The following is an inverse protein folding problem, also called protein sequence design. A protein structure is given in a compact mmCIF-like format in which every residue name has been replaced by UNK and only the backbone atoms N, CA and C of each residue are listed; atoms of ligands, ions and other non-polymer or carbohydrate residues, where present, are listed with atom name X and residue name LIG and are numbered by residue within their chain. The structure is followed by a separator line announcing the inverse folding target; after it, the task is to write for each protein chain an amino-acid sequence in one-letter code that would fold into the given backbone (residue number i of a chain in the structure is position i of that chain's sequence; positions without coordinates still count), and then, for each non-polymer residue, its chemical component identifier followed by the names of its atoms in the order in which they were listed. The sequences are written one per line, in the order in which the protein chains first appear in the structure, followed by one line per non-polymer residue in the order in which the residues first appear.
data_IF_517392865283
#
_entry.id   IF_517392865283
#
_cell.length_a   1.000
_cell.length_b   1.000
_cell.length_c   1.000
_cell.angle_alpha   90.00
_cell.angle_beta   90.00
_cell.angle_gamma   90.00
#
_symmetry.space_group_name_H-M   'P 1'
#
loop_
_entity.id
_entity.type
_entity.pdbx_description
1 polymer ?
#
# COMPACT_ATOMS: atom_id res chain seq x y z
N UNK A 1 3.17 7.11 -6.66
CA UNK A 1 1.72 6.69 -6.89
C UNK A 1 2.02 7.78 -8.24
N UNK A 2 2.35 9.24 -7.41
CA UNK A 2 2.36 10.24 -8.72
C UNK A 2 2.97 10.38 -10.14
N UNK A 3 4.03 9.29 -9.99
CA UNK A 3 4.45 9.54 -11.00
C UNK A 3 4.05 8.63 -12.34
N UNK A 4 3.67 7.32 -11.71
CA UNK A 4 2.96 6.82 -12.65
C UNK A 4 1.41 7.21 -13.58
N UNK A 5 1.13 7.62 -12.77
CA UNK A 5 -0.49 8.65 -13.12
C UNK A 5 0.20 9.64 -14.19
N UNK A 6 1.67 10.46 -14.06
CA UNK A 6 1.78 11.74 -14.90
C UNK A 6 2.26 11.04 -16.06
N UNK A 7 2.77 9.69 -15.92
CA UNK A 7 3.45 8.87 -17.22
C UNK A 7 2.02 8.47 -17.94
N UNK A 8 1.19 8.04 -17.58
CA UNK A 8 -0.21 7.58 -18.37
C UNK A 8 -1.11 8.75 -18.55
N UNK A 9 -0.48 9.76 -18.38
CA UNK A 9 -1.30 10.64 -19.24
C UNK A 9 -0.63 11.55 -20.15
N UNK A 10 0.71 11.41 -20.41
CA UNK A 10 1.64 11.87 -21.30
C UNK A 10 0.95 10.95 -22.99
N UNK A 11 0.23 9.89 -22.95
CA UNK A 11 -0.59 9.44 -23.80
C UNK A 11 -0.21 8.05 -24.60
N UNK A 12 -0.76 7.48 -25.61
CA UNK A 12 -0.81 6.00 -25.81
C UNK A 12 0.31 5.93 -25.70
N UNK A 13 1.36 6.42 -26.23
CA UNK A 13 2.79 5.65 -26.62
C UNK A 13 3.70 4.93 -25.64
N UNK A 14 3.33 5.41 -24.13
CA UNK A 14 4.10 5.55 -22.98
C UNK A 14 3.00 3.99 -22.33
N UNK A 15 1.74 3.81 -22.93
CA UNK A 15 1.17 2.57 -22.16
C UNK A 15 2.27 1.36 -22.03
N UNK A 16 3.04 1.41 -22.84
CA UNK A 16 3.78 0.19 -23.22
C UNK A 16 5.06 0.08 -22.19
N UNK A 17 4.99 1.04 -21.47
CA UNK A 17 6.17 1.07 -20.26
C UNK A 17 5.62 0.83 -18.62
N UNK A 18 4.25 0.91 -18.80
CA UNK A 18 3.71 0.62 -17.59
C UNK A 18 3.25 -0.35 -17.06
N UNK A 19 4.20 -1.50 -17.32
CA UNK A 19 3.82 -2.87 -16.93
C UNK A 19 4.30 -2.82 -15.46
N UNK A 20 5.28 -1.82 -15.07
CA UNK A 20 5.42 -1.49 -13.71
C UNK A 20 4.44 -1.61 -13.04
N UNK A 21 3.18 -1.45 -13.15
CA UNK A 21 2.38 -1.40 -11.94
C UNK A 21 1.90 -2.53 -11.27
N UNK A 22 2.29 -3.97 -11.56
CA UNK A 22 2.13 -4.52 -10.76
C UNK A 22 3.38 -4.35 -9.00
N UNK A 23 4.36 -3.26 -9.26
CA UNK A 23 5.21 -3.24 -8.66
C UNK A 23 5.42 -1.82 -7.46
N UNK A 24 4.11 -0.96 -7.75
CA UNK A 24 3.61 0.02 -7.26
C UNK A 24 3.13 -0.57 -6.17
N UNK A 25 1.68 -1.80 -6.47
CA UNK A 25 0.81 -1.80 -5.34
C UNK A 25 1.79 -3.07 -4.07
N UNK A 26 2.54 -4.08 -4.98
CA UNK A 26 3.59 -4.32 -4.30
C UNK A 26 4.57 -3.63 -3.12
N UNK A 27 5.22 -2.39 -3.88
CA UNK A 27 6.22 -1.31 -2.96
C UNK A 27 4.68 -0.96 -1.68
N UNK A 28 3.56 -0.19 -2.07
CA UNK A 28 2.64 -0.01 -0.81
C UNK A 28 2.35 -0.88 -0.14
N UNK A 29 2.18 -2.21 -0.36
CA UNK A 29 1.27 -3.35 0.70
C UNK A 29 3.18 -3.50 1.31
N UNK A 30 4.53 -3.67 1.04
CA UNK A 30 5.56 -3.13 1.83
C UNK A 30 5.67 -2.21 2.97
N UNK A 31 5.60 -1.11 2.43
CA UNK A 31 5.01 0.34 3.22
C UNK A 31 4.28 0.22 4.08
N UNK A 32 2.80 -0.43 3.76
CA UNK A 32 2.16 -0.88 5.16
C UNK A 32 2.16 -2.11 6.00
N UNK A 33 2.89 -3.14 5.56
CA UNK A 33 3.72 -4.11 6.20
C UNK A 33 4.53 -3.23 7.39
N UNK A 34 5.86 -2.82 6.59
CA UNK A 34 6.62 -1.87 7.80
C UNK A 34 5.85 -0.69 8.84
N UNK A 35 5.05 -0.34 8.08
CA UNK A 35 4.48 0.48 9.51
C UNK A 35 3.75 -0.30 10.22
N UNK A 36 2.74 -1.20 9.85
CA UNK A 36 2.71 -2.02 11.17
C UNK A 36 3.72 -2.43 12.52
N UNK A 37 5.08 -3.05 11.78
CA UNK A 37 6.32 -3.35 12.40
C UNK A 37 6.38 -2.39 13.28
N UNK A 38 6.69 -1.06 12.69
CA UNK A 38 7.12 -0.17 13.74
C UNK A 38 5.98 0.19 14.75
N UNK A 39 4.74 -0.17 14.52
CA UNK A 39 3.88 0.29 15.12
C UNK A 39 3.39 -0.46 16.45
N UNK A 40 3.67 -2.06 16.28
CA UNK A 40 4.12 -2.73 17.25
C UNK A 40 5.34 -2.69 18.01
N UNK A 41 6.24 -2.55 17.06
CA UNK A 41 7.53 -1.71 18.04
C UNK A 41 7.93 -0.48 19.37
N UNK A 42 6.98 0.29 18.55
CA UNK A 42 6.62 1.41 19.11
C UNK A 42 5.53 0.42 20.61
N UNK A 43 4.85 -0.28 20.66
CA UNK A 43 3.81 -0.40 22.00
C UNK A 43 4.84 -1.49 22.77
N UNK A 44 5.86 -2.29 22.33
CA UNK A 44 6.79 -3.53 22.98
C UNK A 44 7.52 -2.49 23.65
N UNK A 45 8.20 -0.84 22.96
CA UNK A 45 9.61 -0.16 24.17
C UNK A 45 8.83 0.82 24.90
N UNK A 46 7.33 0.74 25.02
CA UNK A 46 6.58 1.85 25.67
C UNK A 46 7.31 3.14 25.81
N UNK A 47 7.47 3.70 24.27
CA UNK A 47 8.24 5.03 24.15
C UNK A 47 6.61 5.78 24.48
N UNK A 48 7.36 7.07 24.83
CA UNK A 48 6.39 8.17 25.56
C UNK A 48 5.86 9.12 24.07
N UNK A 49 5.46 8.16 23.19
CA UNK A 49 4.41 8.61 21.61
C UNK A 49 2.93 8.70 22.49
N UNK A 50 2.11 9.99 21.78
CA UNK A 50 0.61 9.79 21.96
C UNK A 50 0.02 8.27 21.54
N UNK A 51 -0.16 7.20 22.32
CA UNK A 51 -0.98 6.05 22.31
C UNK A 51 -2.19 6.30 21.22
N UNK A 52 -3.03 7.75 21.70
CA UNK A 52 -3.91 8.21 20.96
C UNK A 52 -3.79 7.96 18.91
N UNK A 53 -2.40 8.52 18.94
CA UNK A 53 -2.37 8.89 17.35
C UNK A 53 -1.58 7.33 16.78
N UNK A 54 -0.68 6.45 17.49
CA UNK A 54 -0.74 5.21 17.21
C UNK A 54 -2.03 4.23 17.16
N UNK A 55 -3.07 4.24 18.32
CA UNK A 55 -4.34 3.82 17.80
C UNK A 55 -4.62 4.14 16.57
N UNK A 56 -4.74 5.35 16.13
CA UNK A 56 -5.54 5.94 14.90
C UNK A 56 -4.98 5.52 13.07
N UNK A 57 -3.52 5.38 13.38
CA UNK A 57 -2.84 4.94 12.37
C UNK A 57 -2.92 3.40 12.39
N UNK A 58 -3.04 2.49 13.83
CA UNK A 58 -2.96 1.04 13.67
C UNK A 58 -4.88 1.07 12.43
N UNK A 59 -5.66 1.61 13.03
CA UNK A 59 -7.28 1.32 12.30
C UNK A 59 -7.06 1.78 10.65
N UNK A 60 -6.33 2.70 10.46
CA UNK A 60 -5.74 3.19 9.29
C UNK A 60 -5.48 2.22 8.10
N UNK A 61 -4.30 1.57 9.16
CA UNK A 61 -3.38 0.52 7.87
C UNK A 61 -4.10 -0.95 8.07
N UNK A 62 -4.96 -1.19 9.09
CA UNK A 62 -5.82 -2.14 8.85
C UNK A 62 -6.87 -2.06 8.05
N UNK A 63 -7.73 -0.76 7.84
CA UNK A 63 -8.51 -0.12 6.74
C UNK A 63 -8.04 -0.51 5.22
N UNK A 64 -6.53 0.27 5.25
CA UNK A 64 -5.83 0.05 3.52
C UNK A 64 -5.16 -1.13 3.15
N UNK A 65 -4.88 -2.52 3.97
CA UNK A 65 -4.45 -3.56 3.94
C UNK A 65 -5.39 -4.28 3.56
N UNK A 66 -7.17 -4.77 4.11
CA UNK A 66 -8.27 -4.69 3.73
C UNK A 66 -8.66 -4.52 1.88
N UNK A 67 -8.18 -2.99 2.04
CA UNK A 67 -8.65 -2.28 0.78
C UNK A 67 -7.62 -2.81 -0.36
N UNK A 68 -6.45 -2.83 -0.29
CA UNK A 68 -5.24 -3.42 -0.93
C UNK A 68 -5.61 -4.87 -1.14
N UNK A 69 -5.73 -6.03 -0.54
CA UNK A 69 -5.73 -7.24 -0.59
C UNK A 69 -6.95 -7.37 -1.40
N UNK A 70 -8.24 -6.76 -1.21
CA UNK A 70 -9.81 -6.68 -1.86
C UNK A 70 -9.15 -6.28 -3.56
N UNK A 71 -8.01 -5.46 -3.44
CA UNK A 71 -7.84 -4.54 -4.99
C UNK A 71 -6.95 -5.74 -5.69
N UNK A 72 -5.78 -6.15 -4.40
CA UNK A 72 -4.96 -7.63 -5.07
C UNK A 72 -5.52 -7.97 -5.94
N UNK A 73 -6.72 -9.23 -5.51
CA UNK A 73 -7.36 -9.99 -5.46
C UNK A 73 -8.14 -9.77 -6.76
N UNK A 74 -9.03 -8.64 -6.64
CA UNK A 74 -9.77 -8.70 -8.47
C UNK A 74 -8.88 -8.15 -9.30
N UNK A 75 -7.35 -7.89 -9.02
CA UNK A 75 -6.79 -6.86 -10.18
C UNK A 75 -5.93 -8.27 -10.34
N UNK A 76 -5.58 -9.76 -9.47
CA UNK A 76 -4.34 -10.49 -10.20
C UNK A 76 -5.35 -11.68 -9.91
N UNK A 77 -6.17 -11.98 -9.66
CA UNK A 77 -6.92 -13.55 -8.99
C UNK A 77 -8.22 -13.86 -10.03
N UNK A 78 -8.47 -12.52 -10.26
CA UNK A 78 -9.24 -12.86 -11.68
C UNK A 78 -9.29 -13.01 -13.29
N UNK A 79 -8.11 -14.04 -12.97
CA UNK A 79 -7.34 -14.47 -14.28
C UNK A 79 -7.14 -16.40 -13.93
N UNK A 80 -8.41 -16.79 -13.18
CA UNK A 80 -8.44 -18.54 -13.40
C UNK A 80 -9.89 -18.57 -14.20
N UNK A 81 -10.00 -18.95 -15.27
CA UNK A 81 -10.61 -18.73 -16.68
C UNK A 81 -11.78 -17.86 -17.01
#
# INVERSE_FOLDING_TARGET
MYSYYFIAALGPKYKKYLWWKKYMTWIQLVQFALMLVYLVLTLILDCRTPKALTYFFTIVVIIFMYLFSDFYRQAYKKKIT
#
